data_IF_241222783495
#
_entry.id   IF_241222783495
#
_cell.length_a   1.000
_cell.length_b   1.000
_cell.length_c   1.000
_cell.angle_alpha   90.00
_cell.angle_beta   90.00
_cell.angle_gamma   90.00
#
_symmetry.space_group_name_H-M   'P 1'
#
loop_
_entity.id
_entity.type
_entity.pdbx_description
1 polymer ?
#
# COMPACT_ATOMS: atom_id res chain seq x y z
N UNK A 1 14.66 -8.24 -21.79
CA UNK A 1 14.01 -7.17 -20.53
C UNK A 1 13.03 -7.66 -19.87
N UNK A 2 13.17 -8.61 -18.78
CA UNK A 2 11.65 -9.19 -18.57
C UNK A 2 11.15 -7.57 -17.74
N UNK A 3 9.56 -7.02 -18.03
CA UNK A 3 8.79 -6.14 -16.95
C UNK A 3 8.80 -7.24 -16.03
N UNK A 4 9.62 -7.29 -14.99
CA UNK A 4 9.05 -7.62 -13.42
C UNK A 4 7.41 -6.46 -13.23
N UNK A 5 6.47 -6.70 -13.34
CA UNK A 5 5.29 -6.32 -12.53
C UNK A 5 5.37 -6.50 -11.47
N UNK A 6 6.21 -5.42 -10.64
CA UNK A 6 6.61 -5.52 -9.50
C UNK A 6 4.71 -5.51 -8.75
N UNK A 7 4.42 -6.40 -7.71
CA UNK A 7 3.58 -6.52 -6.84
C UNK A 7 3.47 -5.77 -5.61
N UNK A 8 2.33 -5.11 -5.45
CA UNK A 8 1.89 -4.72 -4.33
C UNK A 8 0.91 -5.55 -3.21
N UNK A 9 1.49 -5.78 -2.54
CA UNK A 9 1.31 -6.44 -1.37
C UNK A 9 0.35 -5.72 -0.14
N UNK A 10 -0.20 -6.35 0.38
CA UNK A 10 -1.44 -5.91 1.47
C UNK A 10 -1.21 -7.20 2.28
N UNK A 11 -0.51 -6.74 3.56
CA UNK A 11 -0.90 -7.79 4.79
C UNK A 11 -2.08 -6.94 5.45
N UNK A 12 -3.13 -7.75 6.26
CA UNK A 12 -3.52 -7.45 7.30
C UNK A 12 -3.14 -8.04 8.36
N UNK A 13 -2.45 -7.38 9.59
CA UNK A 13 -2.54 -8.23 11.08
C UNK A 13 -3.62 -7.70 11.80
N UNK A 14 -3.93 -9.17 11.92
CA UNK A 14 -4.79 -9.61 12.86
C UNK A 14 -4.91 -9.95 14.64
N UNK A 15 -3.73 -10.02 14.87
CA UNK A 15 -3.35 -9.77 16.26
C UNK A 15 -2.89 -8.52 16.66
N UNK A 16 -2.59 -7.64 15.30
CA UNK A 16 -2.53 -5.87 16.09
C UNK A 16 -4.16 -5.17 15.25
N UNK A 17 -4.76 -5.40 16.42
CA UNK A 17 -6.38 -5.21 16.47
C UNK A 17 -6.20 -3.83 15.32
N UNK A 18 -6.19 -3.67 14.41
CA UNK A 18 -6.48 -2.36 13.13
C UNK A 18 -5.13 -1.77 12.72
N UNK A 19 -4.36 -2.94 12.50
CA UNK A 19 -2.92 -2.05 11.75
C UNK A 19 -3.30 -3.08 9.95
N UNK A 20 -2.88 -2.11 8.92
CA UNK A 20 -2.79 -2.56 7.81
C UNK A 20 -1.41 -2.28 7.58
N UNK A 21 -0.73 -3.34 6.64
CA UNK A 21 0.78 -3.03 5.81
C UNK A 21 0.31 -2.45 4.34
N UNK A 22 0.80 -2.02 3.92
CA UNK A 22 0.75 -1.69 2.33
C UNK A 22 2.49 -1.40 2.37
N UNK A 23 2.66 -2.62 1.38
CA UNK A 23 3.87 -2.98 0.77
C UNK A 23 3.51 -2.64 -1.03
N UNK A 24 4.62 -1.29 -1.60
CA UNK A 24 4.62 -1.48 -2.66
C UNK A 24 6.02 -1.14 -3.31
N UNK A 25 6.29 -2.07 -4.32
CA UNK A 25 7.10 -0.76 -5.35
C UNK A 25 7.13 -0.20 -6.42
N UNK A 26 5.72 0.10 -6.45
CA UNK A 26 4.56 0.92 -7.55
C UNK A 26 5.04 2.55 -6.93
N UNK A 27 5.99 2.84 -7.53
CA UNK A 27 6.11 4.52 -7.26
C UNK A 27 4.61 5.21 -7.35
N UNK A 28 4.26 5.11 -8.43
CA UNK A 28 2.68 5.90 -8.65
C UNK A 28 1.58 5.29 -7.62
N UNK A 29 1.52 4.31 -6.83
CA UNK A 29 1.04 3.83 -6.06
C UNK A 29 1.61 4.43 -4.09
N UNK A 30 2.45 4.52 -4.37
CA UNK A 30 3.12 4.86 -3.06
C UNK A 30 2.91 6.69 -3.45
N UNK A 31 3.32 7.53 -3.92
CA UNK A 31 2.55 8.72 -4.42
C UNK A 31 1.20 9.08 -4.34
N UNK A 32 0.14 8.08 -4.58
CA UNK A 32 -1.05 8.24 -4.25
C UNK A 32 -1.34 8.04 -2.90
N UNK A 33 -0.76 6.56 -1.88
CA UNK A 33 -0.79 6.91 -1.05
C UNK A 33 -0.50 7.95 0.03
N UNK A 34 0.54 8.74 -0.60
CA UNK A 34 1.26 9.52 0.40
C UNK A 34 0.25 11.22 0.16
N UNK A 35 0.07 10.78 -1.32
CA UNK A 35 -1.14 12.45 -1.22
C UNK A 35 -2.49 12.27 -0.73
N UNK A 36 -2.86 11.10 -0.64
CA UNK A 36 -4.07 11.04 0.59
C UNK A 36 -3.99 11.24 2.20
N UNK A 37 -2.42 11.29 2.25
CA UNK A 37 -1.47 11.63 3.54
C UNK A 37 -1.45 10.35 4.20
N UNK A 38 -0.98 9.18 3.84
CA UNK A 38 0.16 8.16 4.35
C UNK A 38 1.19 8.57 4.63
N UNK A 39 2.14 8.90 5.39
CA UNK A 39 3.35 8.37 5.57
C UNK A 39 4.37 7.01 5.62
N UNK A 40 5.07 6.61 4.66
CA UNK A 40 5.74 5.81 4.49
C UNK A 40 6.39 5.84 6.04
N UNK A 41 6.35 4.50 6.64
CA UNK A 41 7.13 3.88 7.39
C UNK A 41 8.51 3.41 7.42
N UNK A 42 8.74 2.94 6.34
CA UNK A 42 9.86 2.54 5.60
C UNK A 42 10.23 3.00 4.03
N UNK A 43 11.50 2.78 3.67
CA UNK A 43 11.64 3.12 1.91
C UNK A 43 12.76 2.69 1.79
N UNK A 44 13.11 1.85 0.56
CA UNK A 44 14.13 0.71 0.26
C UNK A 44 14.62 1.58 -0.45
N UNK A 45 15.78 2.00 -0.71
CA UNK A 45 16.68 2.66 -1.90
C UNK A 45 17.74 1.87 -2.71
N UNK A 46 17.55 1.75 -3.84
CA UNK A 46 18.76 1.36 -4.54
C UNK A 46 19.50 2.37 -5.48
N UNK A 47 20.65 2.36 -5.41
CA UNK A 47 21.74 3.14 -5.91
C UNK A 47 21.18 4.76 -5.80
N UNK A 48 20.85 5.39 -4.58
CA UNK A 48 20.00 6.39 -4.06
C UNK A 48 18.80 6.97 -4.80
N UNK A 49 17.79 5.28 -5.20
CA UNK A 49 16.60 5.89 -5.86
C UNK A 49 15.58 4.94 -4.81
N UNK A 50 14.58 5.74 -4.50
CA UNK A 50 13.61 4.92 -3.80
C UNK A 50 12.56 4.12 -4.89
N UNK A 51 12.74 2.81 -4.30
CA UNK A 51 12.01 1.12 -5.31
C UNK A 51 11.03 0.57 -4.49
N UNK A 52 10.82 1.11 -2.84
CA UNK A 52 9.73 0.20 -2.55
C UNK A 52 9.50 1.25 -1.09
N UNK A 53 8.35 0.87 -1.30
CA UNK A 53 7.48 1.68 0.24
C UNK A 53 6.83 1.28 1.30
N UNK A 54 6.64 0.96 2.47
CA UNK A 54 6.16 0.64 3.30
C UNK A 54 5.05 1.61 3.97
N UNK A 55 4.09 1.22 4.30
CA UNK A 55 3.03 2.02 5.35
C UNK A 55 2.16 1.06 6.17
N UNK A 56 2.28 1.63 7.57
CA UNK A 56 1.77 1.26 8.37
C UNK A 56 -0.03 2.23 8.47
N UNK A 57 -1.15 1.81 8.12
CA UNK A 57 -1.56 2.28 8.17
C UNK A 57 -3.33 1.89 9.77
N UNK A 58 -3.72 2.81 10.06
CA UNK A 58 -5.06 2.14 11.17
C UNK A 58 -6.22 2.06 10.43
N UNK A 59 -7.11 1.00 11.17
CA UNK A 59 -8.22 0.70 10.20
C UNK A 59 -9.49 1.56 10.70
N UNK A 60 -9.33 3.03 9.82
CA UNK A 60 -9.69 3.64 9.70
C UNK A 60 -10.66 3.74 8.39
N UNK A 61 -11.69 4.75 7.98
CA UNK A 61 -12.55 4.79 6.87
C UNK A 61 -11.19 6.15 6.06
N UNK A 62 -10.48 6.24 6.60
CA UNK A 62 -9.27 7.25 5.72
C UNK A 62 -8.63 5.72 5.33
N UNK A 63 -7.45 5.25 5.80
CA UNK A 63 -6.97 4.03 5.33
C UNK A 63 -7.50 3.18 4.66
N UNK A 64 -9.58 3.32 4.57
CA UNK A 64 -10.31 2.22 3.37
C UNK A 64 -9.82 3.30 2.24
N UNK A 65 -9.25 4.61 2.03
CA UNK A 65 -10.30 5.45 1.03
C UNK A 65 -8.52 5.27 0.59
N UNK A 66 -7.52 5.36 1.38
CA UNK A 66 -6.21 5.11 0.76
C UNK A 66 -5.70 3.79 0.04
N UNK A 67 -6.67 2.85 0.44
CA UNK A 67 -6.38 1.03 -0.01
C UNK A 67 -6.98 0.91 -1.20
N UNK A 68 -8.39 1.66 -1.64
CA UNK A 68 -9.34 2.09 -1.93
C UNK A 68 -8.82 2.58 -3.98
N UNK A 69 -7.96 3.51 -3.65
CA UNK A 69 -7.19 4.55 -4.24
C UNK A 69 -6.09 3.91 -4.73
N UNK A 70 -5.53 2.69 -3.90
CA UNK A 70 -3.97 2.17 -4.45
C UNK A 70 -4.17 0.95 -5.09
N UNK A 71 -5.39 0.51 -5.05
CA UNK A 71 -6.20 -1.05 -5.42
C UNK A 71 -7.40 -0.61 -6.38
N UNK A 72 -7.37 -0.25 -7.75
CA UNK A 72 -8.56 0.23 -8.84
C UNK A 72 -9.65 -1.22 -8.36
N UNK A 73 -8.65 -2.81 -8.18
CA UNK A 73 -9.58 -3.95 -8.25
C UNK A 73 -9.52 -4.54 -6.72
N UNK A 74 -9.53 -3.81 -5.66
CA UNK A 74 -10.14 -3.95 -4.29
C UNK A 74 -11.54 -4.03 -3.73
N UNK A 75 -12.05 -3.00 -5.05
CA UNK A 75 -13.62 -3.18 -5.29
C UNK A 75 -14.27 -4.81 -5.15
N UNK A 76 -13.57 -5.73 -5.31
CA UNK A 76 -14.62 -7.12 -5.81
C UNK A 76 -14.36 -8.10 -4.74
N UNK A 77 -13.49 -7.71 -3.65
CA UNK A 77 -13.13 -8.35 -2.48
C UNK A 77 -14.12 -8.38 -1.39
N UNK A 78 -15.13 -6.64 -1.34
CA UNK A 78 -15.57 -6.33 -0.25
C UNK A 78 -16.52 -6.82 -0.51
N UNK A 79 -17.64 -6.72 -1.54
CA UNK A 79 -18.65 -6.93 -2.68
C UNK A 79 -19.59 -8.61 -1.67
N UNK A 80 -18.56 -9.48 -1.37
CA UNK A 80 -18.73 -10.92 -1.07
C UNK A 80 -18.84 -11.52 0.35
N UNK A 81 -19.04 -10.70 1.18
CA UNK A 81 -19.02 -11.21 2.39
C UNK A 81 -20.57 -10.54 3.08
#
# INVERSE_FOLDING_TARGET
MIRQEQETIILWDEVKDGLITLYTCSRRLAQIAISEGASPSNVTYIDGKAVAWWFELQKTARSRKILMAVLPGFRKVLANQ
#
